data_IF_428203504232
#
_entry.id   IF_428203504232
#
_cell.length_a   1.000
_cell.length_b   1.000
_cell.length_c   1.000
_cell.angle_alpha   90.00
_cell.angle_beta   90.00
_cell.angle_gamma   90.00
#
_symmetry.space_group_name_H-M   'P 1'
#
loop_
_entity.id
_entity.type
_entity.pdbx_description
1 polymer ?
#
# COMPACT_ATOMS: atom_id res chain seq x y z
N UNK A 1 -5.87 -23.83 -5.18
CA UNK A 1 -5.92 -22.84 -4.24
C UNK A 1 -5.53 -21.70 -4.81
N UNK A 2 -6.71 -20.74 -6.05
CA UNK A 2 -5.68 -19.54 -6.69
C UNK A 2 -5.97 -18.45 -5.57
N UNK A 3 -4.48 -18.38 -5.32
CA UNK A 3 -4.52 -16.90 -4.48
C UNK A 3 -4.16 -15.58 -5.70
N UNK A 4 -5.44 -15.01 -5.14
CA UNK A 4 -6.05 -14.06 -6.27
C UNK A 4 -5.26 -13.00 -5.76
N UNK A 5 -3.59 -12.57 -6.38
CA UNK A 5 -2.39 -11.57 -6.45
C UNK A 5 -3.70 -10.46 -6.63
N UNK A 6 -3.68 -9.50 -5.55
CA UNK A 6 -4.16 -8.11 -5.91
C UNK A 6 -3.03 -7.20 -6.43
N UNK A 7 -3.79 -7.00 -8.15
CA UNK A 7 -2.45 -6.37 -8.63
C UNK A 7 -2.70 -4.77 -8.33
N UNK A 8 -1.94 -3.94 -7.42
CA UNK A 8 -1.96 -2.90 -7.35
C UNK A 8 -1.88 -2.21 -8.38
N UNK A 9 -2.37 -1.19 -9.01
CA UNK A 9 -1.92 -0.35 -10.00
C UNK A 9 -0.68 0.56 -9.55
N UNK A 10 0.31 1.62 -10.40
CA UNK A 10 1.21 1.90 -10.53
C UNK A 10 -0.11 3.38 -10.00
N UNK A 11 -0.98 3.73 -10.26
CA UNK A 11 -1.81 5.02 -9.59
C UNK A 11 -2.31 4.45 -7.76
N UNK A 12 -3.09 3.16 -7.80
CA UNK A 12 -2.68 3.24 -6.59
C UNK A 12 -1.92 3.19 -5.55
N UNK A 13 -0.38 2.84 -6.33
CA UNK A 13 0.73 2.76 -5.07
C UNK A 13 0.97 4.31 -5.13
N UNK A 14 1.21 4.86 -5.48
CA UNK A 14 1.01 6.24 -5.43
C UNK A 14 0.17 6.94 -4.73
N UNK A 15 -1.12 6.81 -4.40
CA UNK A 15 -2.09 7.21 -3.77
C UNK A 15 -1.97 7.14 -2.44
N UNK A 16 -1.27 5.67 -2.16
CA UNK A 16 -1.10 5.28 -0.80
C UNK A 16 -0.19 5.87 -0.20
N UNK A 17 1.60 6.15 -1.12
CA UNK A 17 2.18 6.84 -0.72
C UNK A 17 1.96 7.96 -0.46
N UNK A 18 1.54 8.94 -1.42
CA UNK A 18 0.73 10.39 -0.67
C UNK A 18 0.00 10.39 0.21
N UNK A 19 -0.25 9.42 0.35
CA UNK A 19 -1.30 9.31 1.42
C UNK A 19 -1.10 9.43 2.63
N UNK A 20 0.69 8.66 2.96
CA UNK A 20 0.97 8.29 3.44
C UNK A 20 1.87 9.79 4.16
N UNK A 21 2.67 10.30 2.65
CA UNK A 21 3.57 11.45 2.85
C UNK A 21 2.63 12.85 3.50
N UNK A 22 1.29 13.08 2.77
CA UNK A 22 0.75 14.20 2.97
C UNK A 22 -0.15 14.09 4.87
N UNK A 23 -0.91 12.45 4.58
CA UNK A 23 -2.11 12.71 5.79
C UNK A 23 -1.11 12.49 6.97
N UNK A 24 0.33 12.48 7.10
CA UNK A 24 1.27 11.09 8.51
C UNK A 24 0.68 9.59 8.95
N UNK A 25 -0.80 9.52 8.22
CA UNK A 25 -1.25 8.00 8.45
C UNK A 25 0.04 7.17 7.89
N UNK A 26 0.40 6.35 9.46
CA UNK A 26 1.35 5.45 9.37
C UNK A 26 0.98 4.39 8.23
N UNK A 27 1.75 3.75 7.48
CA UNK A 27 2.04 2.32 6.71
C UNK A 27 1.43 1.36 7.16
N UNK A 28 1.44 0.86 8.41
CA UNK A 28 0.71 0.13 9.24
C UNK A 28 -0.95 0.37 9.37
N UNK A 29 -1.63 1.29 9.18
CA UNK A 29 -3.14 1.45 8.82
C UNK A 29 -3.44 1.41 7.52
N UNK A 30 -2.35 1.88 6.80
CA UNK A 30 -2.90 1.49 5.02
C UNK A 30 -2.66 0.08 5.10
N UNK A 31 -1.35 -0.78 5.49
CA UNK A 31 -1.52 -2.23 5.17
C UNK A 31 -2.72 -2.63 5.79
N UNK A 32 -3.24 -2.67 7.04
CA UNK A 32 -4.47 -3.09 7.59
C UNK A 32 -5.99 -2.41 6.49
N UNK A 33 -6.19 -1.11 5.90
CA UNK A 33 -6.70 -0.95 5.25
C UNK A 33 -7.04 -1.36 3.97
N UNK A 34 -5.66 -1.69 3.40
CA UNK A 34 -5.89 -2.76 2.13
C UNK A 34 -5.31 -3.70 1.81
N UNK A 35 -4.61 -4.27 2.82
CA UNK A 35 -4.59 -5.63 3.06
C UNK A 35 -3.20 -5.91 2.69
N UNK A 36 -2.46 -4.99 2.90
CA UNK A 36 -1.16 -4.36 2.12
C UNK A 36 0.25 -4.93 2.95
N UNK A 37 1.11 -5.84 2.59
CA UNK A 37 2.67 -5.95 3.33
C UNK A 37 3.69 -4.53 3.62
N UNK A 38 3.72 -4.18 4.79
CA UNK A 38 4.60 -3.08 5.38
C UNK A 38 5.46 -3.00 4.02
N UNK A 39 6.10 -3.95 4.13
CA UNK A 39 7.38 -4.52 2.78
C UNK A 39 7.34 -4.28 1.62
N UNK A 40 5.77 -4.42 0.71
CA UNK A 40 5.50 -3.68 -0.52
C UNK A 40 5.84 -2.21 -0.27
N UNK A 41 5.15 -1.38 0.54
CA UNK A 41 5.08 -0.28 0.25
C UNK A 41 6.46 0.61 0.29
N UNK A 42 8.18 -0.25 1.58
CA UNK A 42 9.35 -0.05 1.31
C UNK A 42 10.14 -0.06 0.10
N UNK A 43 9.23 -1.08 -0.76
CA UNK A 43 9.94 -1.55 -2.01
C UNK A 43 9.41 -0.64 -3.00
N UNK A 44 8.17 0.50 -3.00
CA UNK A 44 7.82 1.46 -3.69
C UNK A 44 8.20 3.03 -3.25
N UNK A 45 8.98 2.64 -2.00
CA UNK A 45 9.56 4.13 -2.10
C UNK A 45 11.14 3.95 -2.65
#
# INVERSE_FOLDING_TARGET
MTRSRRTFTSQEKTTILLRHLIGKTPVSDLCDEFGLHPSQIYTWQ
#
